data_IF_020160115403
#
_entry.id   IF_020160115403
#
_cell.length_a   1.000
_cell.length_b   1.000
_cell.length_c   1.000
_cell.angle_alpha   90.00
_cell.angle_beta   90.00
_cell.angle_gamma   90.00
#
_symmetry.space_group_name_H-M   'P 1'
#
loop_
_entity.id
_entity.type
_entity.pdbx_description
1 polymer ?
#
# COMPACT_ATOMS: atom_id res chain seq x y z
N UNK A 1 -2.44 -11.15 -10.82
CA UNK A 1 -3.64 -11.49 -11.54
C UNK A 1 -4.39 -10.55 -12.76
N UNK A 2 -4.23 -10.88 -14.12
CA UNK A 2 -5.00 -10.35 -14.76
C UNK A 2 -6.24 -10.76 -15.01
N UNK A 3 -6.85 -10.09 -15.01
CA UNK A 3 -8.90 -10.15 -15.31
C UNK A 3 -9.37 -9.75 -16.29
N UNK A 4 -8.52 -9.52 -17.33
CA UNK A 4 -9.01 -9.10 -18.21
C UNK A 4 -8.13 -7.44 -18.95
N UNK A 5 -8.20 -7.08 -20.29
CA UNK A 5 -8.23 -5.77 -21.00
C UNK A 5 -8.95 -4.61 -20.04
N UNK A 6 -7.85 -4.04 -19.73
CA UNK A 6 -8.13 -2.29 -19.63
C UNK A 6 -9.37 -1.60 -19.95
N UNK A 7 -10.26 -1.33 -19.28
CA UNK A 7 -10.01 -0.33 -17.99
C UNK A 7 -10.47 -1.23 -16.70
N UNK A 8 -10.32 -2.97 -16.99
CA UNK A 8 -10.87 -3.45 -16.51
C UNK A 8 -9.46 -4.39 -15.06
N UNK A 9 -10.38 -4.36 -13.93
CA UNK A 9 -9.45 -3.71 -12.67
C UNK A 9 -9.66 -5.41 -11.55
N UNK A 10 -8.67 -5.51 -10.87
CA UNK A 10 -8.96 -6.53 -9.44
C UNK A 10 -10.32 -6.67 -9.27
N UNK A 11 -10.87 -5.47 -8.72
CA UNK A 11 -11.61 -4.88 -8.14
C UNK A 11 -13.23 -5.66 -8.74
N UNK A 12 -12.85 -5.08 -10.29
CA UNK A 12 -14.39 -5.65 -11.00
C UNK A 12 -14.70 -6.39 -10.68
N UNK A 13 -13.02 -7.78 -11.35
CA UNK A 13 -12.94 -9.00 -11.66
C UNK A 13 -13.73 -9.67 -10.61
N UNK A 14 -13.20 -9.58 -9.32
CA UNK A 14 -13.59 -9.94 -7.83
C UNK A 14 -15.55 -9.45 -7.73
N UNK A 15 -15.63 -8.68 -8.15
CA UNK A 15 -17.50 -8.38 -8.05
C UNK A 15 -18.03 -8.99 -9.18
N UNK A 16 -17.67 -9.15 -10.35
CA UNK A 16 -18.26 -10.12 -11.30
C UNK A 16 -18.17 -11.78 -11.13
N UNK A 17 -17.10 -12.20 -10.11
CA UNK A 17 -16.48 -13.64 -9.59
C UNK A 17 -18.61 -13.70 -8.50
N UNK A 18 -18.23 -12.73 -7.65
CA UNK A 18 -19.06 -12.69 -6.45
C UNK A 18 -20.55 -12.71 -7.03
N UNK A 19 -20.71 -11.96 -8.04
CA UNK A 19 -22.64 -11.81 -8.88
C UNK A 19 -22.44 -13.29 -9.68
N UNK A 20 -21.78 -14.10 -10.37
CA UNK A 20 -21.40 -15.49 -10.87
C UNK A 20 -22.11 -15.96 -10.19
N UNK A 21 -21.73 -16.24 -8.67
CA UNK A 21 -21.65 -17.37 -8.02
C UNK A 21 -22.68 -17.14 -7.09
N UNK A 22 -23.42 -16.29 -6.53
CA UNK A 22 -24.25 -16.21 -5.95
C UNK A 22 -25.41 -16.52 -6.53
N UNK A 23 -26.41 -17.51 -5.32
CA UNK A 23 -27.51 -18.21 -5.58
C UNK A 23 -26.96 -19.79 -6.52
N UNK A 24 -25.79 -19.51 -6.42
CA UNK A 24 -25.04 -21.68 -7.19
C UNK A 24 -24.50 -22.38 -6.24
N UNK A 25 -24.74 -23.27 -6.27
CA UNK A 25 -24.23 -24.29 -5.34
C UNK A 25 -24.38 -24.42 -4.06
N UNK A 26 -25.43 -23.30 -3.37
CA UNK A 26 -25.92 -23.10 -2.10
C UNK A 26 -25.21 -22.01 -1.64
N UNK A 27 -24.54 -21.20 -2.35
CA UNK A 27 -23.29 -20.04 -2.13
C UNK A 27 -25.09 -19.04 -1.98
N UNK A 28 -24.79 -18.21 -1.16
CA UNK A 28 -25.82 -16.73 -0.87
C UNK A 28 -24.88 -15.71 -0.45
N UNK A 29 -25.03 -14.47 -1.11
CA UNK A 29 -24.45 -13.25 -0.29
C UNK A 29 -25.50 -12.24 -0.19
N UNK A 30 -25.35 -11.61 0.70
CA UNK A 30 -26.15 -10.57 1.31
C UNK A 30 -25.17 -9.31 1.69
N UNK A 31 -25.28 -8.40 0.37
CA UNK A 31 -24.46 -7.24 0.67
C UNK A 31 -25.80 -6.14 1.49
N UNK A 32 -24.82 -5.08 2.01
CA UNK A 32 -25.46 -4.05 2.94
C UNK A 32 -25.88 -4.97 4.14
N UNK A 33 -25.03 -5.53 4.38
CA UNK A 33 -25.36 -6.55 5.65
C UNK A 33 -24.35 -6.61 6.31
N UNK A 34 -23.95 -5.51 7.24
CA UNK A 34 -22.61 -5.44 8.08
C UNK A 34 -22.82 -6.51 9.28
N UNK A 35 -21.87 -7.02 9.09
CA UNK A 35 -21.71 -8.02 11.05
C UNK A 35 -21.35 -7.31 11.96
N UNK A 36 -21.84 -7.56 12.61
CA UNK A 36 -21.45 -6.43 14.27
C UNK A 36 -20.90 -7.79 15.73
N UNK A 37 -21.42 -8.80 15.40
CA UNK A 37 -21.17 -9.32 16.73
C UNK A 37 -21.30 -11.01 16.40
N UNK A 38 -20.10 -11.59 16.51
CA UNK A 38 -19.82 -12.93 16.87
C UNK A 38 -20.79 -13.73 17.72
N UNK A 39 -21.43 -15.19 17.70
CA UNK A 39 -22.13 -15.90 18.56
C UNK A 39 -21.81 -16.93 18.77
N UNK A 40 -21.60 -16.98 20.41
CA UNK A 40 -21.14 -18.25 20.83
C UNK A 40 -22.46 -18.89 21.61
N UNK A 41 -21.80 -20.63 21.63
CA UNK A 41 -22.63 -21.00 22.54
C UNK A 41 -21.48 -21.88 23.17
N UNK A 42 -21.55 -21.17 25.04
CA UNK A 42 -19.91 -21.78 25.64
C UNK A 42 -18.67 -20.97 25.45
N UNK A 43 -17.83 -21.83 24.56
CA UNK A 43 -16.77 -21.31 24.05
C UNK A 43 -16.32 -21.51 22.43
N UNK A 44 -17.31 -21.94 21.80
CA UNK A 44 -17.42 -22.24 20.21
C UNK A 44 -18.58 -20.80 19.38
N UNK A 45 -17.67 -20.67 18.80
CA UNK A 45 -18.75 -19.72 17.74
C UNK A 45 -19.23 -20.01 16.52
N UNK A 46 -20.20 -20.19 17.20
CA UNK A 46 -22.07 -21.13 15.98
C UNK A 46 -22.48 -19.84 15.45
N UNK A 47 -21.94 -18.96 14.69
CA UNK A 47 -22.72 -18.03 13.95
C UNK A 47 -21.93 -16.47 14.60
N UNK A 48 -22.97 -15.47 13.36
CA UNK A 48 -22.55 -13.77 13.75
C UNK A 48 -24.41 -13.04 13.35
N UNK A 49 -24.14 -12.49 13.87
CA UNK A 49 -25.13 -11.31 13.72
C UNK A 49 -24.88 -9.91 13.05
N UNK A 50 -25.71 -9.89 12.57
CA UNK A 50 -25.25 -9.24 10.95
C UNK A 50 -26.43 -7.80 11.05
N UNK A 51 -26.41 -6.81 10.58
CA UNK A 51 -27.62 -5.43 10.27
C UNK A 51 -27.92 -5.94 9.25
N UNK A 52 -29.07 -5.61 9.18
CA UNK A 52 -30.06 -6.09 7.91
C UNK A 52 -30.95 -4.42 7.86
N UNK A 53 -31.02 -3.17 7.01
CA UNK A 53 -31.27 -2.04 7.18
C UNK A 53 -31.82 -1.45 8.73
N UNK A 54 -32.59 -1.68 9.49
CA UNK A 54 -33.12 -1.45 10.40
C UNK A 54 -32.96 -2.71 11.40
N UNK A 55 -33.13 -3.57 11.00
CA UNK A 55 -33.48 -5.36 11.98
C UNK A 55 -32.24 -5.70 12.64
N UNK A 56 -31.82 -6.86 12.80
CA UNK A 56 -30.79 -7.88 13.23
C UNK A 56 -31.59 -8.87 12.55
N UNK A 57 -30.14 -9.46 11.50
CA UNK A 57 -30.23 -11.17 11.44
C UNK A 57 -29.49 -12.04 11.73
N UNK A 58 -29.45 -13.13 12.70
CA UNK A 58 -28.45 -14.07 13.00
C UNK A 58 -28.75 -14.89 11.96
N UNK A 59 -27.06 -15.22 11.14
CA UNK A 59 -26.67 -16.81 10.44
C UNK A 59 -26.06 -17.61 11.52
N UNK A 60 -26.19 -18.48 11.29
CA UNK A 60 -26.12 -20.01 12.39
C UNK A 60 -24.89 -20.77 11.31
N UNK A 61 -23.73 -20.77 12.21
CA UNK A 61 -22.52 -21.91 11.28
C UNK A 61 -22.83 -22.82 11.97
N UNK A 62 -22.73 -23.99 10.76
CA UNK A 62 -22.57 -25.48 10.96
C UNK A 62 -20.69 -25.71 11.40
N UNK A 63 -20.48 -25.48 10.22
CA UNK A 63 -19.04 -25.43 10.71
C UNK A 63 -17.77 -24.94 11.06
N UNK A 64 -18.53 -23.67 10.95
CA UNK A 64 -17.45 -22.30 11.66
C UNK A 64 -17.83 -21.06 10.92
N UNK A 65 -17.32 -19.98 11.31
CA UNK A 65 -17.61 -18.59 11.25
C UNK A 65 -16.22 -18.48 10.01
N UNK A 66 -16.00 -17.83 9.54
CA UNK A 66 -14.65 -17.32 8.63
C UNK A 66 -14.76 -15.82 8.69
N UNK A 67 -13.95 -15.27 8.93
CA UNK A 67 -13.67 -13.47 9.60
C UNK A 67 -12.51 -13.62 8.02
N UNK A 68 -13.43 -12.64 7.25
CA UNK A 68 -11.94 -12.25 6.13
C UNK A 68 -12.63 -10.28 5.56
N UNK A 69 -12.70 -9.70 6.53
CA UNK A 69 -12.80 -8.44 6.48
C UNK A 69 -12.04 -6.88 6.18
N UNK A 70 -10.62 -7.88 6.23
CA UNK A 70 -9.40 -7.04 5.74
C UNK A 70 -9.44 -6.28 6.93
N UNK A 71 -8.12 -5.31 6.60
CA UNK A 71 -7.69 -4.34 8.01
C UNK A 71 -8.49 -3.82 8.68
N UNK A 72 -7.54 -2.87 9.18
CA UNK A 72 -8.31 -1.35 9.83
C UNK A 72 -7.36 0.29 9.78
N UNK A 73 -7.30 -0.09 8.54
CA UNK A 73 -6.67 1.57 8.33
C UNK A 73 -7.16 2.59 8.22
N UNK A 74 -8.90 2.66 8.36
CA UNK A 74 -10.07 3.32 9.06
C UNK A 74 -9.94 3.37 10.14
N UNK A 75 -9.72 3.20 10.61
CA UNK A 75 -10.25 2.68 12.26
C UNK A 75 -9.20 3.77 12.82
N UNK A 76 -9.49 4.60 13.56
CA UNK A 76 -8.34 5.84 14.30
C UNK A 76 -7.67 5.63 15.48
N UNK A 77 -8.83 4.99 16.24
CA UNK A 77 -8.22 4.48 17.60
C UNK A 77 -7.34 2.94 17.30
N UNK A 78 -7.78 2.31 16.47
CA UNK A 78 -6.57 1.19 16.22
C UNK A 78 -5.51 1.06 15.50
N UNK A 79 -5.41 2.39 14.48
CA UNK A 79 -4.22 3.18 14.26
C UNK A 79 -3.45 3.87 14.61
N UNK A 80 -4.32 4.68 16.09
CA UNK A 80 -3.08 5.29 17.17
C UNK A 80 -2.95 4.46 17.96
N UNK A 81 -3.09 3.11 18.54
CA UNK A 81 -2.62 2.03 19.02
C UNK A 81 -1.41 1.18 18.65
N UNK A 82 -2.16 0.53 17.33
CA UNK A 82 -1.09 -0.58 16.91
C UNK A 82 -0.11 0.37 15.93
N UNK A 83 -0.41 1.22 15.26
CA UNK A 83 0.50 2.07 13.86
C UNK A 83 0.70 3.44 14.36
N UNK A 84 0.72 4.10 15.24
CA UNK A 84 1.45 5.63 15.63
C UNK A 84 2.21 6.39 14.65
N UNK A 85 3.10 5.53 14.12
CA UNK A 85 3.80 6.32 13.31
C UNK A 85 3.23 6.45 11.69
N UNK A 86 2.43 5.80 11.49
CA UNK A 86 1.72 6.14 10.55
C UNK A 86 0.32 6.87 10.39
N UNK A 87 0.15 7.57 11.56
CA UNK A 87 -1.16 7.35 11.72
C UNK A 87 -1.70 8.97 10.41
N UNK A 88 -0.46 9.34 10.70
CA UNK A 88 -0.87 10.75 9.74
C UNK A 88 -0.33 10.91 8.15
N UNK A 89 -0.26 9.41 7.23
CA UNK A 89 -0.72 9.44 6.27
C UNK A 89 -1.92 9.50 5.61
N UNK A 90 -2.19 9.58 4.45
CA UNK A 90 -3.61 9.75 4.04
C UNK A 90 -3.64 8.64 3.75
N UNK A 91 -4.89 7.79 4.20
CA UNK A 91 -5.85 6.39 3.40
C UNK A 91 -6.24 6.38 1.86
N UNK A 92 -5.72 5.16 1.24
CA UNK A 92 -6.30 4.81 -0.11
C UNK A 92 -7.55 4.36 -0.16
N UNK A 93 -8.16 4.17 0.94
CA UNK A 93 -9.19 3.38 0.54
C UNK A 93 -9.42 3.74 2.32
N UNK A 94 -11.14 3.52 1.94
CA UNK A 94 -12.34 4.54 3.40
C UNK A 94 -13.33 3.50 3.96
N UNK A 95 -13.01 1.99 3.68
CA UNK A 95 -14.23 0.73 4.34
C UNK A 95 -13.84 -0.40 5.16
N UNK A 96 -11.87 -0.26 5.76
CA UNK A 96 -11.64 -1.00 6.24
C UNK A 96 -11.78 -0.63 7.89
N UNK A 97 -12.06 -0.92 8.65
CA UNK A 97 -12.75 -0.63 9.97
C UNK A 97 -12.37 -0.86 11.10
N UNK A 98 -11.98 -2.44 10.87
CA UNK A 98 -11.54 -3.16 11.76
C UNK A 98 -12.41 -4.11 13.02
N UNK A 99 -13.78 -3.83 11.97
CA UNK A 99 -14.64 -4.96 12.81
C UNK A 99 -14.49 -6.16 12.76
N UNK A 100 -14.06 -7.05 12.13
CA UNK A 100 -13.25 -8.20 12.08
C UNK A 100 -12.83 -8.61 13.54
N UNK A 101 -11.62 -7.59 13.32
CA UNK A 101 -10.38 -7.81 14.37
C UNK A 101 -11.28 -7.47 15.83
N UNK A 102 -11.96 -6.75 16.01
CA UNK A 102 -12.87 -6.34 17.58
C UNK A 102 -13.82 -7.71 17.34
N UNK A 103 -14.67 -7.88 16.43
CA UNK A 103 -15.24 -8.93 17.04
C UNK A 103 -14.90 -10.46 17.51
N UNK A 104 -13.23 -10.81 16.69
CA UNK A 104 -12.60 -11.48 17.01
C UNK A 104 -11.92 -11.61 18.61
N UNK A 105 -11.80 -10.42 19.12
CA UNK A 105 -10.96 -9.94 20.40
C UNK A 105 -12.15 -9.87 21.25
N UNK A 106 -13.60 -9.59 20.53
CA UNK A 106 -14.65 -9.69 21.85
C UNK A 106 -14.81 -11.41 22.10
N UNK A 107 -14.61 -11.97 21.22
CA UNK A 107 -14.79 -13.54 21.07
C UNK A 107 -13.77 -14.42 22.09
N UNK A 108 -13.08 -13.96 22.12
CA UNK A 108 -11.65 -14.18 23.00
C UNK A 108 -10.48 -14.21 22.42
N UNK A 109 -10.19 -14.02 21.16
CA UNK A 109 -8.41 -14.30 19.79
C UNK A 109 -8.11 -12.98 20.95
N UNK A 110 -6.96 -13.30 20.12
CA UNK A 110 -5.68 -12.26 20.39
C UNK A 110 -5.15 -12.00 19.57
N UNK A 111 -5.24 -10.08 19.25
CA UNK A 111 -4.12 -9.46 18.49
C UNK A 111 -2.94 -10.49 18.34
N UNK A 112 -2.09 -9.99 17.27
CA UNK A 112 -0.78 -10.32 17.02
C UNK A 112 0.20 -8.93 18.28
N UNK A 113 1.40 -9.99 18.57
CA UNK A 113 2.13 -9.16 19.29
C UNK A 113 3.04 -8.02 18.71
N UNK A 114 3.29 -8.87 17.55
CA UNK A 114 4.32 -7.52 16.89
C UNK A 114 3.60 -6.59 15.99
N UNK A 115 3.92 -5.51 15.35
CA UNK A 115 3.42 -4.32 14.58
C UNK A 115 3.15 -4.99 13.42
N UNK A 116 1.58 -4.75 12.75
CA UNK A 116 1.79 -5.25 11.66
C UNK A 116 2.92 -4.37 10.36
N UNK A 117 2.59 -5.68 9.40
CA UNK A 117 3.63 -5.22 8.72
C UNK A 117 2.48 -3.93 7.27
N UNK A 118 3.20 -2.93 7.31
CA UNK A 118 2.90 -1.21 6.50
C UNK A 118 2.95 -2.03 5.27
N UNK A 119 1.85 -1.07 4.20
CA UNK A 119 2.08 -1.00 3.19
C UNK A 119 1.44 0.09 2.63
N UNK A 120 2.75 1.05 2.44
CA UNK A 120 2.96 2.44 2.16
C UNK A 120 3.41 2.62 1.07
N UNK A 121 2.93 3.33 -0.31
CA UNK A 121 3.73 3.39 -0.95
C UNK A 121 2.95 4.38 -2.18
N UNK A 122 3.36 4.99 -3.32
CA UNK A 122 3.20 5.86 -4.18
C UNK A 122 2.74 5.24 -5.62
N UNK A 123 2.61 3.83 -5.87
CA UNK A 123 2.58 3.34 -7.10
C UNK A 123 1.16 4.23 -7.84
N UNK A 124 0.14 4.38 -7.59
CA UNK A 124 -0.68 5.17 -8.03
C UNK A 124 -1.15 6.89 -8.19
N UNK A 125 -0.10 7.26 -7.83
CA UNK A 125 0.35 8.71 -7.75
C UNK A 125 1.70 8.81 -9.05
N UNK A 126 1.24 8.47 -10.19
CA UNK A 126 2.36 8.70 -11.39
C UNK A 126 2.29 7.43 -11.84
N UNK A 127 3.75 7.39 -12.49
CA UNK A 127 4.15 5.96 -13.07
C UNK A 127 4.37 5.07 -11.71
N UNK A 128 3.99 3.95 -11.91
CA UNK A 128 4.61 3.08 -10.82
C UNK A 128 5.86 2.70 -10.55
N UNK A 129 5.68 2.35 -11.98
CA UNK A 129 7.58 1.75 -12.31
C UNK A 129 8.48 2.63 -11.54
N UNK A 130 8.49 4.10 -11.99
CA UNK A 130 9.13 5.19 -11.45
C UNK A 130 9.29 4.97 -9.65
N UNK A 131 8.45 4.34 -9.29
CA UNK A 131 8.90 4.19 -7.35
C UNK A 131 10.19 4.03 -7.32
N UNK A 132 10.66 3.07 -7.96
CA UNK A 132 12.17 2.38 -7.87
C UNK A 132 13.11 2.71 -8.50
N UNK A 133 12.64 3.55 -9.11
CA UNK A 133 13.84 4.45 -10.05
C UNK A 133 14.59 5.32 -9.49
N UNK A 134 15.61 5.54 -9.55
CA UNK A 134 16.79 6.32 -9.22
C UNK A 134 17.24 7.58 -9.13
N UNK A 135 15.96 8.23 -10.04
CA UNK A 135 16.16 9.75 -9.96
C UNK A 135 16.41 10.21 -8.64
N UNK A 136 17.02 11.72 -8.53
CA UNK A 136 16.89 12.42 -7.54
C UNK A 136 15.81 13.21 -6.80
N UNK A 137 15.40 12.16 -5.99
CA UNK A 137 14.03 13.11 -4.46
C UNK A 137 14.76 13.86 -3.48
N UNK A 138 13.73 14.87 -3.74
CA UNK A 138 13.63 15.98 -2.64
C UNK A 138 12.50 15.97 -2.24
N UNK A 139 11.93 16.23 -1.16
CA UNK A 139 11.31 16.56 0.08
C UNK A 139 10.59 18.01 -0.17
N UNK A 140 9.63 18.87 0.13
CA UNK A 140 8.67 19.79 0.28
C UNK A 140 9.42 21.32 0.41
N UNK A 141 10.81 21.02 1.39
CA UNK A 141 12.10 21.65 1.34
C UNK A 141 12.66 21.64 0.67
N UNK A 142 12.59 20.90 -0.80
CA UNK A 142 13.51 20.96 -1.47
C UNK A 142 14.97 20.37 -1.52
N UNK A 143 14.96 19.76 0.01
CA UNK A 143 16.28 19.27 0.06
C UNK A 143 16.35 17.45 0.12
N UNK A 144 17.37 16.74 -0.53
CA UNK A 144 17.68 15.52 -0.61
C UNK A 144 17.38 14.42 1.06
N UNK A 145 16.60 14.02 1.04
CA UNK A 145 17.02 12.78 1.99
C UNK A 145 16.99 11.47 2.23
N UNK A 146 16.80 10.70 0.71
CA UNK A 146 17.46 9.10 1.17
C UNK A 146 18.60 8.83 -0.31
N UNK A 147 18.87 8.11 -0.18
CA UNK A 147 19.84 7.47 -1.25
C UNK A 147 18.59 6.19 -1.97
N UNK A 148 18.42 6.77 -3.43
CA UNK A 148 17.44 6.46 -4.42
C UNK A 148 17.80 5.71 -5.29
N UNK A 149 18.90 4.60 -4.74
CA UNK A 149 19.23 3.46 -5.19
C UNK A 149 18.52 2.18 -4.53
N UNK A 150 17.63 2.59 -3.51
CA UNK A 150 16.83 1.63 -2.83
C UNK A 150 15.65 1.18 -3.19
N UNK A 151 15.23 -0.03 -2.84
CA UNK A 151 13.48 -0.17 -3.19
C UNK A 151 12.94 1.42 -2.75
N UNK A 152 11.85 1.47 -3.46
CA UNK A 152 10.30 2.21 -2.86
C UNK A 152 9.89 1.86 -1.46
N UNK A 153 9.96 1.04 -0.80
CA UNK A 153 9.83 0.35 0.26
C UNK A 153 10.35 1.06 1.14
N UNK A 154 11.83 0.72 1.32
CA UNK A 154 12.68 1.17 1.94
C UNK A 154 13.06 2.64 1.92
N UNK A 155 12.77 3.46 1.10
CA UNK A 155 13.01 4.99 1.19
C UNK A 155 11.45 5.86 1.52
N UNK A 156 10.48 4.72 1.59
CA UNK A 156 9.30 5.62 2.31
C UNK A 156 9.21 5.56 3.30
N UNK A 157 9.86 4.59 3.98
CA UNK A 157 9.87 4.44 5.57
C UNK A 157 10.47 6.03 5.61
N UNK A 158 10.90 6.42 5.11
CA UNK A 158 11.20 8.01 5.95
C UNK A 158 10.63 9.08 6.10
N UNK A 159 9.35 8.25 5.45
CA UNK A 159 8.23 9.49 6.02
C UNK A 159 7.24 8.87 6.92
N UNK A 160 7.90 7.81 7.85
CA UNK A 160 7.09 7.26 9.09
C UNK A 160 6.93 8.01 10.26
N UNK A 161 8.45 8.86 9.99
CA UNK A 161 8.24 10.32 11.33
C UNK A 161 8.38 11.42 10.68
N UNK A 162 7.83 11.63 9.25
CA UNK A 162 8.04 12.97 8.70
C UNK A 162 6.71 13.67 8.45
N UNK A 163 5.91 14.04 9.54
CA UNK A 163 4.27 13.98 9.95
C UNK A 163 4.42 15.80 8.80
N UNK A 164 5.27 16.62 8.48
CA UNK A 164 5.55 17.95 7.66
C UNK A 164 5.11 17.32 6.59
N UNK A 165 5.61 16.44 5.39
CA UNK A 165 5.71 16.14 4.21
C UNK A 165 4.62 15.24 4.10
N UNK A 166 3.76 14.58 4.72
CA UNK A 166 2.45 13.92 4.53
C UNK A 166 3.10 13.06 3.53
N UNK A 167 3.87 12.33 3.70
CA UNK A 167 3.95 11.41 2.40
C UNK A 167 4.13 12.10 0.74
N UNK A 168 4.43 13.14 1.00
CA UNK A 168 4.86 13.99 -0.65
C UNK A 168 6.19 14.03 -0.20
N UNK A 169 6.61 14.05 -1.85
CA UNK A 169 8.19 14.53 -2.12
C UNK A 169 8.32 14.09 -4.02
N UNK A 170 9.39 14.75 -4.66
CA UNK A 170 9.16 15.33 -5.91
C UNK A 170 10.10 14.43 -6.30
N UNK A 171 10.03 13.49 -7.20
CA UNK A 171 11.74 13.27 -8.13
C UNK A 171 11.91 14.06 -9.46
N UNK A 172 13.21 14.11 -9.61
CA UNK A 172 13.60 15.34 -10.22
C UNK A 172 14.64 14.82 -11.71
N UNK A 173 14.62 14.85 -12.40
CA UNK A 173 15.50 14.81 -13.69
C UNK A 173 15.48 15.51 -14.84
N UNK A 174 16.14 15.34 -16.05
CA UNK A 174 16.16 16.66 -16.79
C UNK A 174 16.28 15.58 -18.43
N UNK A 175 16.06 16.19 -19.39
CA UNK A 175 15.60 16.15 -20.95
C UNK A 175 16.44 14.94 -21.40
N UNK A 176 17.55 14.37 -20.31
CA UNK A 176 18.50 13.15 -20.96
C UNK A 176 17.71 11.65 -20.23
N UNK A 177 16.52 11.73 -19.25
CA UNK A 177 16.31 10.95 -18.58
C UNK A 177 16.00 9.32 -19.44
N UNK A 178 15.65 10.13 -20.76
CA UNK A 178 15.44 8.41 -21.47
C UNK A 178 16.68 7.75 -21.79
N UNK A 179 17.62 8.52 -21.74
CA UNK A 179 19.15 7.91 -21.90
C UNK A 179 19.66 7.24 -20.47
N UNK A 180 19.39 8.11 -19.81
CA UNK A 180 19.92 7.99 -18.49
C UNK A 180 19.36 6.47 -17.94
N UNK A 181 18.06 6.92 -18.20
CA UNK A 181 17.16 5.05 -17.15
C UNK A 181 17.55 4.10 -18.39
N UNK A 182 18.03 3.95 -19.05
CA UNK A 182 18.60 3.34 -20.05
C UNK A 182 19.22 1.80 -19.40
N UNK A 183 20.02 2.44 -19.09
CA UNK A 183 21.05 1.05 -18.17
C UNK A 183 20.89 0.73 -16.43
N UNK A 184 19.68 1.22 -16.21
CA UNK A 184 19.34 0.81 -14.60
C UNK A 184 18.57 0.07 -14.94
N UNK A 185 19.24 -0.94 -13.63
CA UNK A 185 18.38 -2.38 -13.14
C UNK A 185 17.06 -2.17 -13.03
N UNK A 186 16.14 -2.32 -13.78
CA UNK A 186 15.14 -3.07 -13.22
C UNK A 186 14.13 -3.50 -14.05
N UNK A 187 13.39 -4.47 -13.94
CA UNK A 187 12.10 -5.02 -15.17
C UNK A 187 10.97 -4.49 -14.97
N UNK A 188 11.06 -3.19 -13.49
CA UNK A 188 10.12 -2.64 -13.18
C UNK A 188 9.93 -1.52 -14.05
N UNK A 189 11.13 -1.11 -14.63
CA UNK A 189 11.44 0.29 -15.92
C UNK A 189 10.85 -0.06 -16.88
N UNK A 190 9.99 0.91 -17.46
CA UNK A 190 9.71 0.91 -18.90
C UNK A 190 10.03 2.63 -19.16
N UNK A 191 10.99 3.22 -20.04
CA UNK A 191 10.98 4.18 -20.18
C UNK A 191 9.67 4.49 -21.25
N UNK A 192 8.99 4.06 -21.85
CA UNK A 192 8.03 4.40 -22.82
C UNK A 192 6.78 4.63 -21.64
N UNK A 193 6.55 3.92 -20.64
CA UNK A 193 5.69 4.50 -19.48
C UNK A 193 5.96 5.97 -19.02
N UNK A 194 7.05 6.04 -19.10
CA UNK A 194 7.58 7.87 -18.69
C UNK A 194 6.78 8.69 -19.15
N UNK A 195 7.00 8.41 -20.86
CA UNK A 195 6.20 9.22 -21.84
C UNK A 195 4.59 10.18 -21.34
N UNK A 196 4.14 8.66 -21.04
CA UNK A 196 2.47 9.01 -20.51
C UNK A 196 2.49 10.03 -19.74
N UNK A 197 3.06 10.49 -19.11
CA UNK A 197 3.45 10.93 -17.82
C UNK A 197 4.36 12.51 -17.70
N UNK A 198 4.61 12.80 -19.25
CA UNK A 198 5.51 13.45 -19.53
C UNK A 198 4.56 14.80 -20.10
N UNK A 199 4.74 16.16 -19.66
CA UNK A 199 3.90 17.14 -19.83
C UNK A 199 3.93 17.42 -21.71
N UNK A 200 3.57 17.26 -22.41
CA UNK A 200 3.63 17.79 -24.02
C UNK A 200 3.45 19.07 -24.29
N UNK A 201 2.73 19.23 -23.35
CA UNK A 201 2.52 21.45 -22.90
C UNK A 201 2.33 22.11 -22.01
N UNK A 202 2.89 22.68 -21.70
CA UNK A 202 3.04 23.31 -20.60
C UNK A 202 1.60 23.56 -19.68
N UNK A 203 1.40 22.90 -18.64
CA UNK A 203 0.24 22.37 -17.39
C UNK A 203 -0.79 21.62 -17.47
N UNK A 204 -0.20 20.63 -18.61
CA UNK A 204 -0.86 19.44 -19.09
C UNK A 204 -0.53 18.37 -17.71
N UNK A 205 -1.40 17.44 -16.75
CA UNK A 205 -1.19 17.17 -16.08
C UNK A 205 -1.71 15.30 -16.79
N UNK A 206 -0.73 14.48 -16.40
CA UNK A 206 -1.16 13.11 -16.58
C UNK A 206 -0.48 12.30 -15.41
N UNK A 207 -1.24 11.18 -15.36
CA UNK A 207 -1.32 10.29 -14.48
C UNK A 207 -2.85 9.47 -13.95
N UNK A 208 -2.70 8.64 -13.24
CA UNK A 208 -4.06 7.79 -12.68
C UNK A 208 -4.51 8.45 -11.75
N UNK A 209 -3.96 9.24 -11.11
CA UNK A 209 -4.92 10.71 -10.58
C UNK A 209 -4.50 12.08 -10.65
N UNK A 210 -4.49 12.18 -11.39
CA UNK A 210 -4.40 13.92 -12.08
C UNK A 210 -3.96 15.08 -10.75
N UNK A 211 -5.02 14.55 -10.03
CA UNK A 211 -4.35 15.19 -8.81
C UNK A 211 -3.14 15.14 -7.55
N UNK A 212 -3.01 14.14 -7.81
CA UNK A 212 -1.82 13.39 -7.16
C UNK A 212 -0.22 13.02 -7.75
N UNK A 213 -0.54 13.25 -8.68
CA UNK A 213 0.61 13.06 -9.80
C UNK A 213 0.76 13.85 -11.19
N UNK A 214 1.16 15.01 -10.56
CA UNK A 214 1.84 16.34 -11.58
C UNK A 214 3.07 16.66 -11.67
N UNK A 215 3.29 16.25 -13.13
CA UNK A 215 4.93 16.23 -13.74
C UNK A 215 4.75 17.89 -14.67
N UNK A 216 5.99 18.69 -13.92
CA UNK A 216 6.29 20.11 -14.27
C UNK A 216 7.59 20.15 -15.06
N UNK A 217 7.74 20.68 -15.93
CA UNK A 217 8.41 21.38 -17.12
C UNK A 217 9.06 22.91 -16.97
N UNK A 218 10.60 23.46 -16.44
CA UNK A 218 10.82 24.11 -16.65
C UNK A 218 12.39 24.35 -17.86
N UNK A 219 12.82 25.12 -17.82
CA UNK A 219 14.38 25.87 -18.16
C UNK A 219 15.41 26.18 -17.64
N UNK A 220 14.98 26.19 -16.28
CA UNK A 220 16.03 26.35 -14.86
C UNK A 220 15.24 25.53 -13.96
N UNK A 221 16.51 25.20 -13.09
CA UNK A 221 16.06 24.78 -11.49
C UNK A 221 15.33 25.76 -11.01
N UNK A 222 15.79 26.95 -11.14
CA UNK A 222 14.87 28.02 -10.05
C UNK A 222 13.35 27.92 -10.12
N UNK A 223 12.96 28.14 -11.84
CA UNK A 223 11.31 27.66 -12.16
C UNK A 223 11.46 26.72 -11.85
N UNK A 224 11.75 25.41 -11.58
CA UNK A 224 11.18 24.42 -11.89
C UNK A 224 10.53 24.17 -9.74
N UNK A 225 11.28 24.52 -9.20
CA UNK A 225 11.08 25.03 -8.16
C UNK A 225 9.92 25.72 -7.19
N UNK A 226 10.23 26.83 -8.36
CA UNK A 226 8.65 27.59 -7.74
C UNK A 226 7.27 26.85 -8.39
N UNK A 227 7.54 26.05 -9.86
CA UNK A 227 6.32 25.28 -10.25
C UNK A 227 5.92 24.49 -9.20
N UNK A 228 6.91 23.76 -8.94
CA UNK A 228 6.87 22.52 -7.83
C UNK A 228 5.84 22.77 -6.75
N UNK A 229 5.95 24.24 -6.20
CA UNK A 229 5.90 24.97 -4.71
C UNK A 229 6.41 24.13 -3.56
N UNK A 230 7.67 24.17 -3.92
CA UNK A 230 8.34 23.86 -2.69
C UNK A 230 8.29 25.42 -1.96
N UNK A 231 8.75 24.56 -0.26
CA UNK A 231 8.56 25.60 0.43
C UNK A 231 10.33 27.15 0.66
N UNK A 232 11.05 25.91 -0.20
CA UNK A 232 12.47 26.80 -0.20
C UNK A 232 12.89 26.43 -1.52
N UNK A 233 12.65 27.47 -2.38
CA UNK A 233 13.38 27.26 -3.96
C UNK A 233 14.67 27.19 -3.99
N UNK A 234 15.45 27.91 -2.71
CA UNK A 234 17.16 28.15 -2.72
C UNK A 234 17.75 27.16 -2.28
N UNK A 235 17.07 26.42 -1.41
CA UNK A 235 17.51 24.92 -1.17
C UNK A 235 17.56 23.88 -1.93
N UNK A 236 16.25 23.90 -3.00
CA UNK A 236 16.19 22.81 -3.94
C UNK A 236 17.67 23.44 -4.76
N UNK A 237 17.71 24.47 -4.90
CA UNK A 237 19.23 24.74 -6.32
C UNK A 237 19.99 24.45 -5.96
N UNK A 238 20.39 24.46 -4.06
CA UNK A 238 21.24 24.07 -3.74
C UNK A 238 21.68 22.75 -4.06
N UNK A 239 20.40 21.89 -3.49
CA UNK A 239 20.43 20.34 -3.34
C UNK A 239 20.61 20.03 -5.22
N UNK A 240 20.34 20.20 -6.26
CA UNK A 240 20.45 19.36 -7.48
C UNK A 240 22.06 20.12 -7.53
N UNK A 241 22.19 21.60 -7.33
CA UNK A 241 23.63 21.54 -8.03
C UNK A 241 25.01 20.98 -7.19
N UNK A 242 24.61 20.26 -5.91
CA UNK A 242 24.95 19.45 -5.13
C UNK A 242 25.51 18.02 -5.15
N UNK A 243 24.13 17.62 -5.71
CA UNK A 243 23.71 16.55 -6.52
C UNK A 243 24.66 16.00 -7.75
N UNK A 244 24.98 17.18 -8.89
CA UNK A 244 25.80 17.65 -10.19
C UNK A 244 26.97 17.50 -9.60
N UNK A 245 27.32 18.18 -8.31
CA UNK A 245 28.72 17.46 -8.07
C UNK A 245 29.21 16.05 -7.41
N UNK A 246 28.51 15.65 -6.82
CA UNK A 246 28.36 14.05 -6.46
C UNK A 246 28.90 13.22 -7.87
N UNK A 247 27.83 13.93 -8.74
CA UNK A 247 28.18 12.79 -10.32
C UNK A 247 29.17 13.20 -11.21
N UNK A 248 29.52 14.47 -10.86
CA UNK A 248 30.97 14.73 -11.35
C UNK A 248 32.24 14.22 -10.67
N UNK A 249 32.09 13.95 -9.57
CA UNK A 249 32.86 12.79 -8.78
C UNK A 249 32.76 11.60 -9.01
N UNK A 250 31.99 11.13 -9.52
CA UNK A 250 31.62 9.44 -9.45
C UNK A 250 31.40 8.81 -8.24
N UNK A 251 31.02 9.71 -7.25
CA UNK A 251 30.77 9.08 -5.63
C UNK A 251 29.57 10.10 -5.24
N UNK A 252 28.84 9.70 -4.64
CA UNK A 252 27.70 9.93 -4.05
C UNK A 252 28.04 9.74 -2.45
N UNK A 253 29.10 10.29 -1.52
CA UNK A 253 29.17 10.86 0.37
C UNK A 253 28.31 11.00 0.71
N UNK A 254 27.22 12.37 0.45
CA UNK A 254 26.11 12.11 1.26
C UNK A 254 25.28 11.16 1.56
N UNK A 255 24.51 10.36 0.71
CA UNK A 255 23.82 9.50 0.79
C UNK A 255 24.43 8.08 0.21
N UNK A 256 25.51 7.77 -0.40
CA UNK A 256 26.17 6.48 -0.68
C UNK A 256 25.14 5.75 -1.96
N UNK A 257 24.36 6.50 -3.03
CA UNK A 257 24.22 6.53 -4.37
C UNK A 257 25.25 5.40 -5.16
N UNK A 258 24.88 4.54 -5.76
CA UNK A 258 26.25 3.87 -6.24
C UNK A 258 26.37 4.34 -7.71
N UNK A 259 27.29 4.75 -7.85
CA UNK A 259 28.22 5.80 -8.84
C UNK A 259 27.27 5.06 -10.34
N UNK A 260 26.95 4.08 -10.86
CA UNK A 260 26.58 3.72 -11.99
C UNK A 260 25.07 4.33 -12.16
N UNK A 261 24.10 4.55 -11.12
CA UNK A 261 23.23 5.42 -11.09
C UNK A 261 23.08 6.73 -10.67
N UNK A 262 24.05 7.21 -10.35
CA UNK A 262 24.68 8.92 -10.28
C UNK A 262 24.06 9.08 -12.19
N UNK A 263 22.79 10.18 -12.54
CA UNK A 263 22.88 10.95 -13.47
C UNK A 263 22.93 12.26 -13.46
N UNK A 264 23.49 12.98 -13.99
CA UNK A 264 23.54 14.54 -14.11
C UNK A 264 22.16 15.06 -14.01
N UNK A 265 21.86 16.19 -13.85
CA UNK A 265 20.35 16.86 -13.80
C UNK A 265 21.61 18.72 -14.69
N UNK A 266 21.68 18.81 -15.45
CA UNK A 266 22.50 20.00 -16.41
C UNK A 266 21.97 20.40 -17.66
N UNK A 267 20.69 19.41 -17.98
CA UNK A 267 20.14 19.84 -19.72
C UNK A 267 18.55 20.32 -19.75
N UNK A 268 18.26 21.27 -19.53
CA UNK A 268 16.57 21.68 -20.22
C UNK A 268 16.69 20.81 -20.99
N UNK A 269 14.79 21.04 -21.01
CA UNK A 269 14.03 21.03 -19.93
C UNK A 269 13.96 20.45 -18.54
N UNK A 270 13.94 20.94 -17.66
CA UNK A 270 14.14 20.44 -16.28
C UNK A 270 12.81 19.64 -16.19
N UNK A 271 12.78 18.43 -15.17
CA UNK A 271 11.20 17.96 -14.92
C UNK A 271 11.20 17.48 -13.43
N UNK A 272 10.02 17.92 -12.88
CA UNK A 272 9.77 17.47 -11.49
C UNK A 272 8.65 16.69 -11.19
N UNK A 273 8.30 15.56 -11.26
CA UNK A 273 7.23 14.73 -10.84
C UNK A 273 6.73 14.76 -9.25
N UNK A 274 5.73 15.07 -8.98
CA UNK A 274 4.98 14.92 -7.92
C UNK A 274 4.99 12.98 -7.04
N UNK A 275 4.85 12.87 -6.11
CA UNK A 275 5.02 11.46 -5.95
C UNK A 275 3.92 11.40 -4.58
N UNK A 276 2.95 10.76 -4.14
CA UNK A 276 2.48 10.82 -2.85
C UNK A 276 2.65 9.29 -2.59
N UNK A 277 3.33 9.05 -1.26
CA UNK A 277 3.19 8.01 -0.16
C UNK A 277 1.37 7.82 0.74
N UNK A 278 1.35 6.83 0.38
CA UNK A 278 -0.40 6.98 0.94
C UNK A 278 0.01 5.37 1.69
N UNK A 279 -0.99 5.23 2.87
CA UNK A 279 -1.13 4.06 3.41
C UNK A 279 -2.29 2.84 2.36
N UNK A 280 -1.81 2.06 2.26
CA UNK A 280 -2.62 1.09 1.64
C UNK A 280 -3.17 0.11 2.50
N UNK A 281 -2.20 -0.95 3.32
CA UNK A 281 -3.05 -1.85 3.84
C UNK A 281 -2.35 -1.72 5.28
N UNK A 282 -3.17 -2.45 6.54
CA UNK A 282 -1.80 -2.86 7.45
C UNK A 282 -2.25 -4.79 7.36
N UNK A 283 -1.23 -5.04 7.33
CA UNK A 283 -1.34 -6.97 7.56
C UNK A 283 -0.98 -6.74 9.17
N UNK A 284 -2.01 -6.76 9.99
CA UNK A 284 -2.32 -6.91 11.32
C UNK A 284 -3.18 -7.49 11.59
N UNK A 285 -3.69 -8.68 12.61
CA UNK A 285 -4.43 -9.16 12.67
C UNK A 285 -4.84 -10.40 14.02
N UNK A 286 -5.61 -10.68 14.15
CA UNK A 286 -5.39 -11.83 15.20
C UNK A 286 -4.46 -12.71 15.27
N UNK A 287 -3.78 -13.75 16.06
CA UNK A 287 -3.37 -14.76 15.86
C UNK A 287 -3.99 -16.27 15.38
N UNK A 288 -3.35 -16.75 14.23
CA UNK A 288 -4.11 -17.85 13.74
C UNK A 288 -2.72 -18.75 14.15
N UNK A 289 -3.38 -20.40 13.72
CA UNK A 289 -2.71 -21.58 13.69
C UNK A 289 -2.58 -21.75 11.96
N UNK A 290 -1.94 -22.92 11.72
CA UNK A 290 -1.66 -23.55 10.58
C UNK A 290 -3.21 -23.69 9.43
N UNK A 291 -4.11 -23.90 10.04
CA UNK A 291 -5.33 -24.31 10.05
C UNK A 291 -6.59 -23.04 10.13
N UNK A 292 -5.66 -21.88 9.95
CA UNK A 292 -6.25 -20.44 10.57
C UNK A 292 -7.49 -20.19 11.06
N UNK A 293 -7.24 -21.20 12.19
CA UNK A 293 -8.02 -21.38 13.56
C UNK A 293 -7.85 -19.72 14.16
N UNK A 294 -8.50 -18.94 14.54
CA UNK A 294 -8.25 -18.12 15.96
C UNK A 294 -7.85 -18.38 16.94
N UNK A 295 -6.65 -18.02 17.64
CA UNK A 295 -6.14 -18.42 18.95
C UNK A 295 -6.57 -17.54 20.05
N UNK A 296 -7.07 -18.01 21.22
CA UNK A 296 -7.05 -17.12 22.46
C UNK A 296 -5.32 -16.84 23.18
N UNK A 297 -5.91 -16.28 24.36
CA UNK A 297 -4.66 -15.66 24.84
C UNK A 297 -3.75 -16.50 25.38
N UNK A 298 -4.06 -18.23 25.40
CA UNK A 298 -3.12 -18.88 26.08
C UNK A 298 -2.52 -19.63 24.63
N UNK A 299 -2.84 -19.34 23.26
CA UNK A 299 -2.48 -20.00 22.21
C UNK A 299 -3.57 -21.44 22.11
N UNK A 300 -4.42 -21.45 22.62
CA UNK A 300 -5.37 -22.44 22.44
C UNK A 300 -6.27 -21.81 21.12
N UNK A 301 -7.20 -22.91 20.21
CA UNK A 301 -7.56 -23.10 19.18
C UNK A 301 -9.33 -22.04 19.55
N UNK A 302 -9.82 -20.99 18.92
CA UNK A 302 -11.39 -21.15 19.63
C UNK A 302 -12.08 -21.80 18.51
N UNK A 303 -12.97 -23.06 19.18
CA UNK A 303 -13.59 -23.92 18.10
C UNK A 303 -14.58 -22.79 17.49
N UNK A 304 -14.73 -22.99 15.99
CA UNK A 304 -15.73 -22.51 15.23
C UNK A 304 -15.16 -21.47 14.78
N UNK A 305 -14.24 -21.11 15.05
CA UNK A 305 -13.67 -19.49 14.26
C UNK A 305 -12.41 -19.25 13.84
N UNK A 306 -12.28 -18.86 12.48
CA UNK A 306 -11.88 -18.57 11.63
C UNK A 306 -11.56 -17.57 11.12
N UNK A 307 -9.92 -16.60 11.05
CA UNK A 307 -9.72 -15.77 10.45
C UNK A 307 -8.52 -15.97 9.07
N UNK A 308 -8.98 -15.05 7.80
CA UNK A 308 -8.01 -15.18 6.56
C UNK A 308 -7.94 -13.61 6.08
N UNK A 309 -6.65 -13.57 5.30
CA UNK A 309 -6.32 -12.16 4.79
C UNK A 309 -6.07 -10.93 5.85
N UNK A 310 -6.30 -10.02 5.58
CA UNK A 310 -5.65 -9.10 6.43
C UNK A 310 -5.97 -8.82 7.70
N UNK A 311 -6.96 -9.98 7.42
CA UNK A 311 -7.55 -9.49 9.62
C UNK A 311 -6.99 -10.76 9.99
N UNK A 312 -5.94 -11.51 9.62
CA UNK A 312 -5.44 -12.32 9.81
C UNK A 312 -4.19 -11.90 10.38
N UNK A 313 -3.67 -12.50 11.20
CA UNK A 313 -2.48 -12.02 12.00
C UNK A 313 -1.22 -13.38 11.40
N UNK A 314 0.27 -13.41 12.05
CA UNK A 314 1.10 -14.11 12.02
C UNK A 314 1.86 -14.36 10.37
N UNK A 315 1.41 -14.01 9.58
CA UNK A 315 2.15 -13.69 8.46
C UNK A 315 3.21 -13.64 8.01
N UNK A 316 3.40 -12.08 7.95
CA UNK A 316 4.59 -11.44 7.71
C UNK A 316 5.82 -11.58 8.86
N UNK A 317 4.93 -10.93 10.14
CA UNK A 317 5.85 -11.34 11.37
C UNK A 317 7.04 -10.22 11.38
N UNK A 318 6.73 -8.86 10.66
CA UNK A 318 7.23 -7.06 10.08
C UNK A 318 7.02 -6.76 10.45
N UNK A 319 7.55 -5.53 10.75
CA UNK A 319 7.05 -4.25 10.78
C UNK A 319 6.58 -3.74 9.03
N UNK A 320 7.56 -4.46 8.33
CA UNK A 320 7.86 -3.93 6.90
C UNK A 320 7.27 -5.29 5.79
N UNK A 321 7.03 -4.77 5.02
CA UNK A 321 6.14 -5.30 3.91
C UNK A 321 7.39 -6.23 2.87
N UNK A 322 7.33 -7.39 2.53
CA UNK A 322 8.11 -7.85 1.90
C UNK A 322 8.02 -7.81 0.31
N UNK A 323 8.45 -7.12 -0.70
CA UNK A 323 7.96 -6.37 -2.58
C UNK A 323 8.94 -7.48 -2.48
N UNK A 324 9.58 -8.50 -2.31
CA UNK A 324 10.72 -9.28 -2.93
C UNK A 324 9.58 -10.43 -3.91
N UNK A 325 8.84 -10.62 -3.60
CA UNK A 325 7.22 -11.67 -3.69
C UNK A 325 6.00 -10.75 -4.19
N UNK A 326 5.96 -10.20 -5.33
CA UNK A 326 4.89 -9.00 -6.19
C UNK A 326 3.88 -9.39 -5.43
N UNK A 327 2.39 -9.38 -5.39
CA UNK A 327 1.24 -10.04 -4.82
C UNK A 327 1.14 -10.97 -3.98
N UNK A 328 2.22 -10.74 -3.11
CA UNK A 328 2.21 -12.17 -2.13
C UNK A 328 1.02 -11.93 -1.17
N UNK A 329 0.50 -10.63 -0.90
CA UNK A 329 -0.93 -10.47 0.10
C UNK A 329 -1.81 -10.54 -0.70
N UNK A 330 -2.32 -10.52 -1.74
CA UNK A 330 -3.64 -11.03 -2.87
C UNK A 330 -3.48 -12.52 -2.94
N UNK A 331 -2.09 -13.06 -3.21
CA UNK A 331 -2.32 -14.40 -3.26
C UNK A 331 -2.06 -15.00 -2.27
N UNK A 332 -1.95 -14.49 -0.93
CA UNK A 332 -1.95 -15.28 0.44
C UNK A 332 -3.75 -15.10 0.50
N UNK A 333 -4.63 -14.20 0.60
CA UNK A 333 -5.88 -14.30 0.79
C UNK A 333 -6.80 -15.24 -0.07
N UNK A 334 -6.24 -15.19 -1.24
CA UNK A 334 -7.38 -16.50 -2.27
C UNK A 334 -6.09 -18.01 -1.86
N UNK A 335 -5.12 -18.09 -1.57
CA UNK A 335 -4.72 -19.30 -0.88
C UNK A 335 -5.91 -19.47 0.71
N UNK A 336 -5.42 -19.03 1.11
CA UNK A 336 -6.22 -18.86 2.71
C UNK A 336 -7.60 -19.15 2.40
N UNK A 337 -8.26 -18.63 1.45
CA UNK A 337 -9.60 -18.38 1.29
C UNK A 337 -10.08 -20.11 0.70
N UNK A 338 -9.11 -20.59 -0.27
CA UNK A 338 -9.38 -21.53 -0.54
C UNK A 338 -8.76 -23.08 -0.05
N UNK A 339 -7.80 -23.16 1.11
CA UNK A 339 -7.54 -23.91 2.50
C UNK A 339 -8.67 -23.83 3.29
N UNK A 340 -9.32 -22.90 3.77
CA UNK A 340 -10.31 -23.05 4.69
C UNK A 340 -11.76 -23.22 4.11
N UNK A 341 -11.89 -22.78 2.88
CA UNK A 341 -13.08 -23.48 1.98
C UNK A 341 -13.13 -24.58 1.67
N UNK A 342 -11.93 -25.59 1.34
CA UNK A 342 -11.77 -26.72 1.02
C UNK A 342 -11.78 -27.72 2.81
N UNK A 343 -11.37 -26.99 3.67
CA UNK A 343 -11.39 -27.78 4.79
C UNK A 343 -12.79 -27.84 5.93
N UNK A 344 -13.69 -26.95 5.45
CA UNK A 344 -14.91 -26.46 6.12
C UNK A 344 -15.75 -27.11 4.92
N UNK A 345 -16.09 -26.94 3.84
CA UNK A 345 -16.65 -27.56 2.92
C UNK A 345 -16.35 -29.45 3.37
N UNK A 346 -15.60 -30.24 3.50
CA UNK A 346 -15.32 -31.49 3.37
C UNK A 346 -15.98 -32.20 5.24
N UNK A 347 -16.02 -31.01 5.90
CA UNK A 347 -16.64 -31.24 7.31
C UNK A 347 -18.14 -31.68 7.13
#
# INVERSE_FOLDING_TARGET
FDFGPKPYNTGNGMRDLCDYFNGKDGLEIFYSCPAEQLVKDGDKVVGVICKDGSDYVQFNAKNGVVVATGDYTNDDEMMAYYNPDMNHLDRKETNKTGDGQKMMVWAGGRMESVCGSKVQHDFDAGPGSMADMPFLTVKNDGTRFCNEARSAMAYNGNFLTSEEDNGYYTQVFDSNYMTDCADWPGKLYDPEAIKAYMPEEPGEKKGVYPDLAATFKADTIEELGKKLGLTDVDAFVKTVARYNELVDAGVDEDMGKPAKWLKPIKQAPFYGIHRHIRLSTIVHGVNVNGEMQVLDKDGNPIEGLYSIGNCAGNFFGSPDYPMDLPGLSLGRCHTQGYVVGKMLGSK
#
